data_IF_365951733253
#
_entry.id   IF_365951733253
#
_cell.length_a   1.000
_cell.length_b   1.000
_cell.length_c   1.000
_cell.angle_alpha   90.00
_cell.angle_beta   90.00
_cell.angle_gamma   90.00
#
_symmetry.space_group_name_H-M   'P 1'
#
loop_
_entity.id
_entity.type
_entity.pdbx_description
1 polymer ?
#
# COMPACT_ATOMS: atom_id res chain seq x y z
N UNK A 1 -74.67 16.53 2.24
CA UNK A 1 -73.28 16.40 2.58
C UNK A 1 -72.30 16.10 2.06
N UNK A 2 -71.34 16.59 1.98
CA UNK A 2 -70.04 16.89 0.75
C UNK A 2 -69.12 15.81 1.23
N UNK A 3 -69.06 15.12 0.87
CA UNK A 3 -68.38 13.92 0.56
C UNK A 3 -66.50 14.01 0.66
N UNK A 4 -66.05 14.31 1.20
CA UNK A 4 -64.36 14.68 0.95
C UNK A 4 -63.49 13.17 0.74
N UNK A 5 -63.09 13.61 -0.69
CA UNK A 5 -62.49 12.44 -1.54
C UNK A 5 -60.95 12.54 -0.67
N UNK A 6 -60.49 11.46 -0.23
CA UNK A 6 -58.95 11.01 0.60
C UNK A 6 -58.36 11.11 -0.76
N UNK A 7 -57.22 12.13 -1.01
CA UNK A 7 -56.54 12.82 -2.80
C UNK A 7 -55.33 11.76 -1.48
N UNK A 8 -55.29 10.50 -1.84
CA UNK A 8 -53.76 9.66 -1.92
C UNK A 8 -53.01 10.48 -2.76
N UNK A 9 -51.47 10.75 -2.66
CA UNK A 9 -50.75 10.53 -3.63
C UNK A 9 -49.87 9.37 -4.44
N UNK A 10 -50.91 9.81 -5.81
CA UNK A 10 -50.85 8.37 -6.49
C UNK A 10 -49.55 8.24 -7.03
N UNK A 11 -48.38 7.40 -7.16
CA UNK A 11 -46.83 7.49 -7.04
C UNK A 11 -47.19 7.03 -8.80
N UNK A 12 -46.82 7.89 -9.77
CA UNK A 12 -46.84 7.36 -11.28
C UNK A 12 -45.64 6.49 -11.51
N UNK A 13 -45.88 6.23 -12.19
CA UNK A 13 -44.53 4.98 -13.09
C UNK A 13 -43.62 6.39 -13.54
N UNK A 14 -43.57 7.43 -13.50
CA UNK A 14 -42.79 8.61 -13.96
C UNK A 14 -42.15 8.78 -13.18
N UNK A 15 -42.92 9.01 -11.77
CA UNK A 15 -41.84 9.88 -10.32
C UNK A 15 -40.96 8.59 -10.12
N UNK A 16 -40.97 7.15 -9.84
CA UNK A 16 -40.54 5.94 -9.57
C UNK A 16 -39.33 5.77 -10.42
N UNK A 17 -39.05 5.77 -11.64
CA UNK A 17 -38.52 5.40 -12.80
C UNK A 17 -37.14 6.49 -12.62
N UNK A 18 -36.98 7.73 -12.16
CA UNK A 18 -35.69 8.10 -12.02
C UNK A 18 -34.61 7.44 -10.88
N UNK A 19 -35.89 7.69 -9.54
CA UNK A 19 -35.44 6.61 -8.71
C UNK A 19 -34.68 5.53 -8.82
N UNK A 20 -35.60 4.38 -9.16
CA UNK A 20 -34.83 3.11 -10.23
C UNK A 20 -33.72 3.35 -10.35
N UNK A 21 -33.68 4.10 -11.26
CA UNK A 21 -32.53 4.31 -12.57
C UNK A 21 -31.25 4.48 -11.88
N UNK A 22 -31.62 5.56 -10.59
CA UNK A 22 -29.98 6.04 -10.21
C UNK A 22 -29.87 5.08 -9.37
N UNK A 23 -31.45 4.26 -8.66
CA UNK A 23 -30.62 2.87 -7.88
C UNK A 23 -29.74 2.08 -8.69
N UNK A 24 -30.31 1.87 -9.53
CA UNK A 24 -29.58 0.59 -10.06
C UNK A 24 -27.50 0.91 -10.48
N UNK A 25 -27.37 2.18 -10.36
CA UNK A 25 -26.03 2.65 -10.36
C UNK A 25 -25.26 2.75 -9.44
N UNK A 26 -26.36 2.87 -8.65
CA UNK A 26 -24.96 2.73 -6.73
C UNK A 26 -23.86 1.63 -6.82
N UNK A 27 -23.96 0.10 -7.13
CA UNK A 27 -22.60 -0.38 -7.51
C UNK A 27 -22.13 0.05 -8.38
N UNK A 28 -21.87 0.55 -9.12
CA UNK A 28 -20.96 1.40 -10.03
C UNK A 28 -20.27 2.45 -9.59
N UNK A 29 -20.98 3.34 -8.69
CA UNK A 29 -20.66 4.55 -7.87
C UNK A 29 -19.78 3.93 -7.19
N UNK A 30 -18.69 3.26 -7.05
CA UNK A 30 -17.55 2.61 -5.95
C UNK A 30 -17.63 3.78 -5.60
N UNK A 31 -18.34 3.70 -4.20
CA UNK A 31 -17.55 4.55 -2.97
C UNK A 31 -15.80 4.23 -2.62
N UNK A 32 -15.14 5.15 -3.79
CA UNK A 32 -13.66 5.04 -3.57
C UNK A 32 -13.55 5.36 -2.13
N UNK A 33 -13.47 4.58 -1.30
CA UNK A 33 -12.05 4.14 -0.26
C UNK A 33 -11.23 5.31 -0.46
N UNK A 34 -11.52 6.41 -0.58
CA UNK A 34 -10.12 7.42 -0.17
C UNK A 34 -9.69 6.49 0.93
N UNK A 35 -9.04 5.39 0.73
CA UNK A 35 -7.71 5.04 1.41
C UNK A 35 -7.48 6.18 0.93
N UNK A 36 -7.07 7.29 1.95
CA UNK A 36 -5.82 7.37 2.60
C UNK A 36 -5.14 6.34 3.40
N UNK A 37 -5.12 5.70 2.60
CA UNK A 37 -3.86 5.35 2.73
C UNK A 37 -3.48 6.16 1.28
N UNK A 38 -2.86 7.51 2.07
CA UNK A 38 -1.66 7.13 2.61
C UNK A 38 -1.41 6.31 2.81
N UNK A 39 -0.36 5.72 1.39
CA UNK A 39 1.09 5.40 1.40
C UNK A 39 1.48 6.53 1.99
N UNK A 40 1.41 6.45 2.96
CA UNK A 40 2.67 6.60 3.68
C UNK A 40 3.65 5.67 3.40
N UNK A 41 3.98 6.30 2.02
CA UNK A 41 5.67 6.69 1.77
C UNK A 41 5.67 6.72 2.74
N UNK A 42 6.35 6.05 4.30
CA UNK A 42 6.57 6.08 5.09
C UNK A 42 7.77 7.18 5.21
N UNK A 43 7.57 8.43 5.43
CA UNK A 43 8.44 9.86 4.96
C UNK A 43 10.04 9.70 5.95
N UNK A 44 9.87 8.34 6.82
CA UNK A 44 11.02 7.79 7.14
C UNK A 44 11.60 7.62 5.01
N UNK A 45 12.23 8.43 4.44
CA UNK A 45 13.38 7.78 3.56
C UNK A 45 14.07 6.82 3.60
N UNK A 46 13.44 5.60 3.46
CA UNK A 46 13.79 4.40 3.70
C UNK A 46 14.93 4.52 3.06
N UNK A 47 16.01 4.36 3.85
CA UNK A 47 17.41 5.14 3.91
C UNK A 47 18.62 3.72 3.60
N UNK A 48 18.77 3.58 2.31
CA UNK A 48 19.70 2.18 1.94
C UNK A 48 21.20 2.38 1.79
N UNK A 49 21.51 1.45 2.41
CA UNK A 49 23.30 1.32 1.89
C UNK A 49 23.52 0.09 1.14
N UNK A 50 24.48 0.37 0.32
CA UNK A 50 24.93 -0.39 -1.32
C UNK A 50 26.22 -1.00 -0.14
N UNK A 51 25.53 -2.66 0.05
CA UNK A 51 26.93 -3.35 0.04
C UNK A 51 27.48 -4.71 -0.57
N UNK A 52 28.54 -5.04 -0.03
CA UNK A 52 28.96 -6.22 -1.13
C UNK A 52 28.75 -7.36 -0.47
N UNK A 53 28.53 -8.38 -1.53
CA UNK A 53 28.02 -10.04 -1.41
C UNK A 53 29.00 -10.35 -1.69
N UNK A 54 29.36 -11.98 -0.75
CA UNK A 54 30.18 -12.71 -1.18
C UNK A 54 30.89 -12.57 -2.56
N UNK A 55 30.23 -13.04 -3.42
CA UNK A 55 30.57 -13.05 -4.82
C UNK A 55 30.85 -11.85 -5.52
N UNK A 56 31.11 -10.89 -4.55
CA UNK A 56 32.11 -9.72 -5.17
C UNK A 56 30.68 -8.49 -5.50
N UNK A 57 29.15 -8.82 -5.91
CA UNK A 57 28.37 -8.19 -6.45
C UNK A 57 28.07 -6.90 -5.37
N UNK A 58 27.19 -6.23 -5.92
CA UNK A 58 26.88 -5.27 -4.83
C UNK A 58 25.17 -5.68 -4.73
N UNK A 59 25.07 -4.96 -3.16
CA UNK A 59 23.37 -5.27 -2.74
C UNK A 59 23.07 -4.20 -2.09
N UNK A 60 21.55 -3.70 -2.63
CA UNK A 60 21.12 -2.41 -1.66
C UNK A 60 20.07 -3.09 -0.43
N UNK A 61 20.80 -2.98 0.82
CA UNK A 61 20.18 -3.25 2.04
C UNK A 61 19.22 -1.87 2.79
N UNK A 62 18.23 -2.24 3.51
CA UNK A 62 17.63 -1.15 4.10
C UNK A 62 18.69 -1.05 5.79
N UNK A 63 18.78 0.54 5.55
CA UNK A 63 20.01 0.74 7.01
C UNK A 63 18.86 0.30 8.54
N UNK A 64 17.66 -0.24 8.58
CA UNK A 64 16.65 -0.61 9.66
C UNK A 64 17.47 -1.98 9.69
N UNK A 65 17.67 -2.85 8.50
CA UNK A 65 17.79 -4.19 8.82
C UNK A 65 19.40 -4.21 9.53
N UNK A 66 20.32 -3.04 9.17
CA UNK A 66 21.74 -3.07 9.71
C UNK A 66 21.92 -2.71 10.59
N UNK A 67 21.03 -1.92 11.34
CA UNK A 67 21.16 -1.36 12.29
C UNK A 67 20.64 -3.11 13.60
N UNK A 68 19.32 -3.49 12.95
CA UNK A 68 19.36 -4.83 13.73
C UNK A 68 19.96 -6.22 13.72
N UNK A 69 21.43 -6.26 12.82
CA UNK A 69 22.04 -7.15 12.21
C UNK A 69 23.25 -7.25 13.41
N UNK A 70 23.92 -8.55 13.95
CA UNK A 70 24.57 -9.20 14.56
C UNK A 70 26.09 -8.72 14.05
N UNK A 71 27.32 -7.75 14.76
CA UNK A 71 28.44 -7.48 14.28
C UNK A 71 29.17 -8.81 14.55
N UNK A 72 29.85 -9.56 13.66
CA UNK A 72 30.62 -10.71 13.81
C UNK A 72 31.66 -10.14 14.28
N UNK A 73 32.60 -9.91 13.61
CA UNK A 73 34.20 -9.63 13.85
C UNK A 73 34.32 -7.90 13.18
N UNK A 74 34.38 -6.61 14.38
CA UNK A 74 35.20 -5.51 13.96
C UNK A 74 36.55 -5.72 13.33
N UNK A 75 36.83 -4.92 12.37
CA UNK A 75 38.03 -4.49 11.55
C UNK A 75 38.95 -5.45 11.15
N UNK A 76 38.36 -6.70 10.37
CA UNK A 76 38.88 -7.96 9.82
C UNK A 76 40.43 -7.70 8.31
N UNK A 77 41.17 -8.46 9.00
CA UNK A 77 42.18 -8.14 7.81
C UNK A 77 41.89 -8.64 6.45
N UNK A 78 42.70 -8.05 5.56
CA UNK A 78 42.72 -8.32 3.83
C UNK A 78 42.04 -9.52 3.66
N UNK A 79 43.05 -10.56 4.44
CA UNK A 79 43.45 -11.96 4.32
C UNK A 79 42.31 -12.96 4.77
N UNK A 80 41.68 -12.33 5.66
CA UNK A 80 40.37 -12.81 6.45
C UNK A 80 39.32 -12.36 5.57
N UNK A 81 39.13 -10.95 5.39
CA UNK A 81 38.03 -10.54 4.60
C UNK A 81 38.33 -11.57 2.89
N UNK A 82 39.08 -11.79 2.40
CA UNK A 82 39.25 -12.30 1.11
C UNK A 82 38.89 -13.95 0.83
N UNK A 83 39.28 -14.56 2.59
CA UNK A 83 38.90 -16.12 2.40
C UNK A 83 37.39 -16.23 3.07
N UNK A 84 36.61 -14.66 3.55
CA UNK A 84 35.08 -14.89 3.73
C UNK A 84 34.62 -14.62 2.22
N UNK A 85 34.69 -13.82 1.17
CA UNK A 85 34.62 -13.96 0.09
C UNK A 85 35.22 -14.80 -1.05
N UNK A 86 35.81 -16.06 -0.33
CA UNK A 86 36.24 -17.41 -1.19
C UNK A 86 36.74 -17.40 -2.65
N UNK A 87 37.84 -15.91 -2.03
CA UNK A 87 39.00 -15.64 -3.15
C UNK A 87 40.16 -16.22 -2.79
N UNK A 88 40.59 -17.04 -3.41
CA UNK A 88 42.64 -17.08 -3.19
C UNK A 88 43.42 -15.93 -3.90
N UNK A 89 44.34 -15.82 -2.86
CA UNK A 89 45.19 -14.95 -3.06
C UNK A 89 46.23 -15.44 -3.69
#
# INVERSE_FOLDING_TARGET
MKNKSRNGKQISRRGILPILGSALLIPFLGFGRSTDDEITISNEKEEYQTLLKPDGTTVKVKISTLKKSKILEKNVSNKSLLSWLGRKL
#
